data_IF_005659683043
#
_entry.id   IF_005659683043
#
_cell.length_a   1.000
_cell.length_b   1.000
_cell.length_c   1.000
_cell.angle_alpha   90.00
_cell.angle_beta   90.00
_cell.angle_gamma   90.00
#
_symmetry.space_group_name_H-M   'P 1'
#
loop_
_entity.id
_entity.type
_entity.pdbx_description
1 polymer ?
#
# COMPACT_ATOMS: atom_id res chain seq x y z
N UNK A 1 23.80 -8.22 -32.21
CA UNK A 1 22.42 -7.93 -31.44
C UNK A 1 21.44 -8.61 -30.54
N UNK A 2 21.17 -8.21 -29.33
CA UNK A 2 20.41 -8.18 -28.69
C UNK A 2 19.16 -8.86 -28.58
N UNK A 3 18.64 -9.97 -28.35
CA UNK A 3 17.62 -10.31 -28.48
C UNK A 3 16.52 -9.92 -27.36
N UNK A 4 14.88 -9.45 -27.45
CA UNK A 4 13.97 -9.74 -26.94
C UNK A 4 13.78 -10.57 -25.56
N UNK A 5 14.46 -11.31 -26.13
CA UNK A 5 14.47 -12.28 -24.87
C UNK A 5 15.64 -12.49 -24.10
N UNK A 6 16.51 -11.98 -24.40
CA UNK A 6 17.50 -11.36 -23.60
C UNK A 6 17.60 -10.60 -22.48
N UNK A 7 16.35 -9.83 -22.76
CA UNK A 7 16.14 -8.68 -21.84
C UNK A 7 15.47 -9.65 -20.61
N UNK A 8 14.83 -10.59 -20.57
CA UNK A 8 13.93 -11.15 -20.01
C UNK A 8 14.78 -12.50 -18.78
N UNK A 9 15.89 -12.93 -19.65
CA UNK A 9 16.73 -14.05 -19.39
C UNK A 9 17.27 -13.35 -17.85
N UNK A 10 16.94 -14.34 -16.66
CA UNK A 10 17.61 -14.03 -15.06
C UNK A 10 19.14 -14.22 -15.29
N UNK A 11 19.64 -15.10 -16.19
CA UNK A 11 20.88 -15.44 -16.09
C UNK A 11 21.99 -14.05 -16.87
N UNK A 12 21.48 -13.10 -17.11
CA UNK A 12 22.06 -11.86 -17.04
C UNK A 12 21.73 -10.88 -16.74
N UNK A 13 22.84 -9.91 -16.71
CA UNK A 13 22.32 -8.77 -15.29
C UNK A 13 21.65 -7.69 -15.82
N UNK A 14 21.48 -7.44 -16.83
CA UNK A 14 20.17 -6.78 -17.45
C UNK A 14 18.98 -7.53 -17.26
N UNK A 15 18.91 -8.91 -17.48
CA UNK A 15 17.71 -9.52 -17.15
C UNK A 15 17.78 -9.70 -16.09
N UNK A 16 18.33 -9.76 -14.55
CA UNK A 16 18.30 -9.56 -13.40
C UNK A 16 17.53 -8.58 -12.89
N UNK A 17 17.77 -7.55 -13.27
CA UNK A 17 17.48 -5.95 -12.95
C UNK A 17 16.38 -5.64 -13.65
N UNK A 18 15.43 -5.95 -14.65
CA UNK A 18 14.36 -5.85 -15.13
C UNK A 18 13.62 -6.58 -14.33
N UNK A 19 14.02 -7.80 -14.33
CA UNK A 19 12.63 -9.02 -13.75
C UNK A 19 13.03 -8.47 -11.87
N UNK A 20 13.91 -8.15 -11.46
CA UNK A 20 13.50 -7.02 -9.65
C UNK A 20 12.86 -6.03 -10.06
N UNK A 21 13.45 -5.74 -10.76
CA UNK A 21 12.38 -4.17 -10.89
C UNK A 21 10.71 -4.26 -11.17
N UNK A 22 10.31 -5.06 -11.90
CA UNK A 22 9.08 -5.81 -11.89
C UNK A 22 8.44 -6.45 -11.26
N UNK A 23 9.69 -7.33 -10.25
CA UNK A 23 8.85 -8.07 -9.07
C UNK A 23 8.93 -6.87 -7.90
N UNK A 24 9.71 -6.17 -7.67
CA UNK A 24 9.55 -4.80 -6.70
C UNK A 24 8.25 -4.01 -6.77
N UNK A 25 7.80 -3.86 -8.01
CA UNK A 25 6.48 -2.72 -8.37
C UNK A 25 5.90 -3.63 -7.92
N UNK A 26 5.07 -5.10 -8.06
CA UNK A 26 4.22 -5.52 -8.02
C UNK A 26 4.34 -6.27 -6.54
N UNK A 27 5.24 -6.48 -5.85
CA UNK A 27 5.14 -6.48 -4.48
C UNK A 27 4.83 -5.02 -3.88
N UNK A 28 5.33 -4.16 -4.66
CA UNK A 28 5.05 -2.79 -3.43
C UNK A 28 3.02 -2.13 -3.98
N UNK A 29 2.82 -2.54 -5.01
CA UNK A 29 1.71 -2.57 -5.24
C UNK A 29 0.96 -3.46 -4.33
N UNK A 30 0.94 -4.86 -3.96
CA UNK A 30 0.06 -5.41 -3.01
C UNK A 30 0.26 -5.25 -1.88
N UNK A 31 1.38 -4.91 -1.15
CA UNK A 31 1.74 -4.40 -0.02
C UNK A 31 1.15 -3.37 0.10
N UNK A 32 1.07 -2.19 -0.71
CA UNK A 32 0.45 -0.45 -0.87
C UNK A 32 -1.17 -1.21 -1.00
N UNK A 33 -1.40 -2.28 -1.23
CA UNK A 33 -2.94 -2.44 -1.57
C UNK A 33 -3.39 -2.57 -0.08
N UNK A 34 -2.93 -3.79 0.95
CA UNK A 34 -3.05 -4.17 1.78
C UNK A 34 -2.53 -3.38 3.07
N UNK A 35 -1.84 -2.43 2.89
CA UNK A 35 -1.19 -1.16 3.97
C UNK A 35 -1.98 0.31 3.95
N UNK A 36 -2.65 0.55 2.77
CA UNK A 36 -3.25 1.80 2.22
C UNK A 36 -4.91 1.41 3.10
N UNK A 37 -5.61 -0.35 2.95
CA UNK A 37 -6.91 -0.24 3.58
C UNK A 37 -6.42 -0.03 5.50
N UNK A 38 -4.99 -0.57 5.94
CA UNK A 38 -4.97 -0.60 7.22
C UNK A 38 -4.77 0.75 7.67
N UNK A 39 -4.21 1.82 6.93
CA UNK A 39 -4.15 3.15 7.00
C UNK A 39 -5.48 3.45 7.92
N UNK A 40 -6.33 3.15 6.71
CA UNK A 40 -8.24 3.49 6.75
C UNK A 40 -8.79 3.57 8.00
N UNK A 41 -8.31 2.71 8.99
CA UNK A 41 -9.01 2.30 9.94
C UNK A 41 -8.76 3.52 11.52
N UNK A 42 -8.16 4.39 11.39
CA UNK A 42 -7.78 5.39 12.27
C UNK A 42 -8.30 6.64 11.94
N UNK A 43 -8.89 6.75 11.15
CA UNK A 43 -9.43 8.77 10.66
C UNK A 43 -10.26 8.42 11.67
N UNK A 44 -10.05 9.31 12.58
CA UNK A 44 -11.25 9.75 14.17
C UNK A 44 -12.12 10.44 12.73
N UNK A 45 -13.52 10.12 12.94
CA UNK A 45 -14.70 10.83 12.54
C UNK A 45 -14.64 12.23 12.27
N UNK A 46 -13.89 12.81 11.93
CA UNK A 46 -13.97 14.24 12.22
C UNK A 46 -15.55 15.03 11.21
N UNK A 47 -16.02 15.94 12.47
CA UNK A 47 -17.40 17.06 11.49
C UNK A 47 -16.04 18.10 10.98
N UNK A 48 -17.02 18.68 10.02
CA UNK A 48 -16.74 20.17 8.75
C UNK A 48 -15.67 20.66 9.84
N UNK A 49 -14.91 20.77 10.91
CA UNK A 49 -14.20 21.61 11.40
C UNK A 49 -12.86 20.71 12.04
N UNK A 50 -12.59 19.64 11.29
CA UNK A 50 -11.67 18.93 11.82
C UNK A 50 -11.45 18.46 13.85
N UNK A 51 -12.65 18.92 13.98
CA UNK A 51 -12.61 18.12 15.23
C UNK A 51 -13.29 16.77 15.46
N UNK A 52 -12.58 15.59 16.69
CA UNK A 52 -12.62 14.65 17.05
C UNK A 52 -14.29 14.25 16.94
N UNK A 53 -15.54 13.38 16.44
CA UNK A 53 -16.80 13.13 17.37
C UNK A 53 -16.62 12.04 18.66
N UNK A 54 -16.59 12.86 19.98
CA UNK A 54 -16.77 12.10 20.59
C UNK A 54 -17.89 11.70 21.29
N UNK A 55 -17.81 10.83 21.48
CA UNK A 55 -19.23 10.83 21.78
C UNK A 55 -19.55 10.01 23.03
N UNK A 56 -20.23 10.91 23.85
CA UNK A 56 -20.02 11.03 25.50
C UNK A 56 -21.71 10.37 25.68
N UNK A 57 -21.10 9.08 26.23
CA UNK A 57 -21.95 8.15 26.57
C UNK A 57 -22.51 8.69 27.58
N UNK A 58 -23.63 9.17 28.20
CA UNK A 58 -23.91 9.54 29.57
C UNK A 58 -24.68 8.40 30.20
N UNK A 59 -24.16 8.03 31.23
CA UNK A 59 -24.74 6.31 31.54
C UNK A 59 -25.14 7.54 32.75
N UNK A 60 -26.81 7.87 32.31
CA UNK A 60 -27.83 8.32 33.01
C UNK A 60 -28.46 7.61 34.00
N UNK A 61 -27.95 6.88 35.15
CA UNK A 61 -28.91 5.70 35.45
C UNK A 61 -27.97 5.18 37.20
N UNK A 62 -28.62 6.57 38.07
CA UNK A 62 -29.17 6.30 39.52
C UNK A 62 -28.82 7.89 40.31
#
# INVERSE_FOLDING_TARGET
MMSLSDFFTPSTTIGALIIGIIAGLISGIIVGFFTGKATTINKFKTKGDNSPIINNSSLGGK
#
